data_IF_770871546619
#
_entry.id   IF_770871546619
#
_cell.length_a   1.000
_cell.length_b   1.000
_cell.length_c   1.000
_cell.angle_alpha   90.00
_cell.angle_beta   90.00
_cell.angle_gamma   90.00
#
_symmetry.space_group_name_H-M   'P 1'
#
loop_
_entity.id
_entity.type
_entity.pdbx_description
1 polymer ?
#
# COMPACT_ATOMS: atom_id res chain seq x y z
N UNK A 1 18.29 -10.54 -24.48
CA UNK A 1 16.78 -10.43 -24.18
C UNK A 1 16.76 -10.76 -22.42
N UNK A 2 16.57 -9.63 -22.02
CA UNK A 2 16.53 -9.85 -20.32
C UNK A 2 15.76 -8.57 -19.63
N UNK A 3 14.31 -8.73 -20.20
CA UNK A 3 12.97 -8.19 -19.44
C UNK A 3 13.07 -8.86 -18.24
N UNK A 4 12.13 -8.38 -17.12
CA UNK A 4 11.54 -9.04 -16.35
C UNK A 4 10.41 -8.09 -15.77
N UNK A 5 9.24 -8.63 -15.18
CA UNK A 5 8.52 -8.39 -14.62
C UNK A 5 7.99 -8.85 -13.68
N UNK A 6 8.10 -8.05 -12.15
CA UNK A 6 6.90 -8.32 -10.89
C UNK A 6 6.41 -7.96 -10.36
N UNK A 7 5.01 -8.77 -9.55
CA UNK A 7 4.35 -8.06 -8.87
C UNK A 7 4.05 -7.95 -7.54
N UNK A 8 4.47 -6.98 -6.84
CA UNK A 8 4.64 -6.59 -5.81
C UNK A 8 3.85 -6.42 -4.87
N UNK A 9 3.20 -7.12 -3.64
CA UNK A 9 2.51 -6.26 -2.48
C UNK A 9 3.04 -5.49 -1.31
N UNK A 10 3.08 -4.81 -0.96
CA UNK A 10 3.87 -3.94 0.19
C UNK A 10 3.17 -4.69 1.68
N UNK A 11 2.46 -5.58 1.36
CA UNK A 11 2.64 -7.02 2.60
C UNK A 11 4.35 -7.59 2.48
N UNK A 12 4.42 -8.02 1.40
CA UNK A 12 5.34 -8.87 0.79
C UNK A 12 6.68 -8.35 1.00
N UNK A 13 7.05 -7.21 0.17
CA UNK A 13 8.04 -6.49 -0.28
C UNK A 13 7.43 -4.98 0.07
N UNK A 14 7.68 -3.93 0.76
CA UNK A 14 7.30 -2.22 0.79
C UNK A 14 7.95 -1.74 -0.36
N UNK A 15 7.18 -1.28 -1.40
CA UNK A 15 8.10 -0.72 -2.90
C UNK A 15 8.86 0.51 -2.26
N UNK A 16 8.94 1.21 -1.51
CA UNK A 16 9.49 1.93 -1.20
C UNK A 16 11.24 1.91 -1.05
N UNK A 17 11.28 0.39 -0.89
CA UNK A 17 12.76 -0.26 -1.02
C UNK A 17 13.27 0.17 -2.45
N UNK A 18 12.42 -0.54 -3.56
CA UNK A 18 12.30 -0.85 -4.83
C UNK A 18 12.63 0.83 -5.37
N UNK A 19 11.43 1.90 -4.80
CA UNK A 19 11.60 3.37 -5.79
C UNK A 19 12.77 3.71 -4.78
N UNK A 20 13.43 3.60 -3.86
CA UNK A 20 14.60 4.61 -3.31
C UNK A 20 15.78 3.91 -3.78
N UNK A 21 16.13 2.46 -4.02
CA UNK A 21 17.15 1.81 -4.76
C UNK A 21 16.90 2.60 -6.34
N UNK A 22 15.91 2.61 -7.00
CA UNK A 22 15.63 2.80 -8.12
C UNK A 22 16.14 4.76 -8.56
N UNK A 23 15.37 5.25 -7.02
CA UNK A 23 16.05 6.87 -7.38
C UNK A 23 17.67 7.10 -7.20
N UNK A 24 18.27 6.20 -6.27
CA UNK A 24 19.54 6.73 -5.92
C UNK A 24 20.77 6.19 -7.05
N UNK A 25 20.01 5.18 -8.50
CA UNK A 25 21.07 4.92 -9.85
C UNK A 25 20.40 5.16 -11.06
N UNK A 26 19.14 6.05 -10.70
CA UNK A 26 18.63 6.68 -11.58
C UNK A 26 19.03 7.88 -12.26
N UNK A 27 19.67 8.07 -13.52
CA UNK A 27 19.99 9.43 -14.40
C UNK A 27 18.76 10.44 -14.60
N UNK A 28 17.60 9.80 -15.19
CA UNK A 28 16.10 10.40 -14.95
C UNK A 28 15.13 9.87 -14.50
N UNK A 29 13.72 10.46 -13.54
CA UNK A 29 13.20 9.75 -13.18
C UNK A 29 12.04 10.76 -13.49
N UNK A 30 10.80 10.58 -13.84
CA UNK A 30 9.45 10.65 -13.87
C UNK A 30 8.57 9.85 -12.86
N UNK A 31 7.96 10.90 -12.08
CA UNK A 31 7.51 10.26 -11.55
C UNK A 31 5.38 11.02 -11.50
N UNK A 32 4.38 10.42 -11.48
CA UNK A 32 2.58 11.09 -11.91
C UNK A 32 1.62 10.27 -10.95
N UNK A 33 1.42 10.60 -9.54
CA UNK A 33 0.99 10.76 -8.09
C UNK A 33 -0.41 11.39 -8.40
N UNK A 34 -1.46 10.60 -8.17
CA UNK A 34 -2.82 11.11 -7.44
C UNK A 34 -2.52 11.94 -6.35
N UNK A 35 -2.16 11.47 -5.37
CA UNK A 35 -1.87 11.73 -3.99
C UNK A 35 -0.56 11.53 -3.73
N UNK A 36 -0.09 12.79 -2.64
CA UNK A 36 1.48 13.19 -2.56
C UNK A 36 0.83 13.51 -1.11
N UNK A 37 1.51 12.92 0.16
CA UNK A 37 2.02 13.34 1.49
C UNK A 37 2.71 13.68 2.21
N UNK A 38 3.49 14.60 2.82
CA UNK A 38 4.95 14.64 3.31
C UNK A 38 5.19 13.70 3.74
N UNK A 39 4.41 12.70 4.44
CA UNK A 39 5.13 11.30 5.28
C UNK A 39 4.94 10.53 4.09
N UNK A 40 4.93 10.71 2.91
CA UNK A 40 5.73 9.50 1.39
C UNK A 40 6.76 10.59 1.24
N UNK A 41 7.03 11.83 0.87
CA UNK A 41 8.33 12.40 1.07
C UNK A 41 9.25 12.33 1.71
N UNK A 42 9.03 12.12 3.43
CA UNK A 42 9.83 11.65 4.29
C UNK A 42 10.41 10.05 3.68
N UNK A 43 9.79 9.07 3.49
CA UNK A 43 10.08 8.12 2.81
C UNK A 43 11.24 7.94 1.95
N UNK A 44 11.13 8.48 0.70
CA UNK A 44 12.08 9.07 -0.30
C UNK A 44 13.18 10.00 -0.16
N UNK A 45 12.80 10.91 0.31
CA UNK A 45 13.36 12.12 0.32
C UNK A 45 15.04 11.81 0.76
N UNK A 46 15.52 11.07 0.97
CA UNK A 46 17.03 10.66 1.41
C UNK A 46 17.25 10.48 -0.06
N UNK A 47 16.54 9.42 -0.63
CA UNK A 47 17.40 8.76 -1.90
C UNK A 47 16.88 9.43 -3.30
N UNK A 48 15.83 10.91 -3.37
CA UNK A 48 15.71 11.72 -4.31
C UNK A 48 16.66 13.17 -3.83
N UNK A 49 17.11 13.54 -2.95
CA UNK A 49 18.29 14.13 -2.75
C UNK A 49 19.85 13.95 -3.31
N UNK A 50 19.85 12.72 -2.93
CA UNK A 50 21.23 11.86 -3.12
C UNK A 50 21.17 11.81 -4.92
N UNK A 51 20.22 11.73 -5.23
CA UNK A 51 19.79 11.64 -6.83
C UNK A 51 20.33 13.16 -7.89
N UNK A 52 19.45 13.67 -6.88
CA UNK A 52 19.44 15.42 -7.56
C UNK A 52 21.16 15.69 -7.47
N UNK A 53 21.90 15.38 -6.40
CA UNK A 53 23.00 15.65 -5.89
C UNK A 53 24.47 14.78 -6.95
N UNK A 54 23.94 14.06 -7.13
CA UNK A 54 24.52 13.43 -8.64
C UNK A 54 24.26 13.80 -9.48
N UNK A 55 23.86 15.25 -10.09
CA UNK A 55 22.56 15.74 -11.12
C UNK A 55 21.74 15.01 -11.86
N UNK A 56 21.09 14.04 -11.25
CA UNK A 56 20.17 13.45 -12.40
C UNK A 56 18.52 14.32 -12.33
N UNK A 57 17.92 13.86 -13.53
CA UNK A 57 16.32 14.44 -14.00
C UNK A 57 15.72 14.36 -12.90
N UNK A 58 14.44 15.05 -12.34
CA UNK A 58 13.33 14.76 -11.62
C UNK A 58 12.69 15.21 -12.43
N UNK A 59 11.53 14.71 -12.62
CA UNK A 59 10.29 15.37 -12.98
C UNK A 59 8.85 14.57 -12.16
N UNK A 60 8.27 15.43 -11.21
CA UNK A 60 6.71 14.90 -10.99
C UNK A 60 6.25 15.48 -11.07
N UNK A 61 4.74 14.84 -10.90
CA UNK A 61 3.54 15.79 -11.35
C UNK A 61 2.25 15.07 -10.60
N UNK A 62 1.62 16.07 -10.00
CA UNK A 62 0.79 15.68 -8.41
C UNK A 62 -0.54 15.96 -8.73
N UNK A 63 -1.50 15.05 -8.13
CA UNK A 63 -2.84 15.50 -8.70
C UNK A 63 -3.64 16.20 -7.26
N UNK A 64 -4.39 17.20 -7.35
CA UNK A 64 -4.90 18.25 -6.52
C UNK A 64 -6.45 17.97 -6.30
N UNK A 65 -7.58 16.69 -7.18
CA UNK A 65 -8.56 16.58 -7.64
C UNK A 65 -9.27 16.56 -6.08
N UNK A 66 -8.58 15.40 -5.59
CA UNK A 66 -9.59 15.01 -4.05
C UNK A 66 -9.07 15.70 -2.96
N UNK A 67 -8.26 17.01 -3.03
CA UNK A 67 -7.31 17.65 -1.52
C UNK A 67 -6.60 16.95 -0.80
N UNK A 68 -5.95 15.66 -1.13
CA UNK A 68 -5.63 14.94 -0.32
C UNK A 68 -3.89 15.18 -0.25
N UNK A 69 -3.62 15.70 -1.71
CA UNK A 69 -2.42 15.89 -1.54
C UNK A 69 -2.05 17.24 -0.23
N UNK A 70 -1.11 17.23 0.45
CA UNK A 70 -0.72 18.57 1.48
C UNK A 70 -0.02 19.16 0.98
N UNK A 71 -0.24 20.46 1.61
CA UNK A 71 0.46 21.74 1.10
C UNK A 71 2.22 21.62 1.68
N UNK A 72 2.28 20.75 2.86
CA UNK A 72 3.58 20.71 3.04
C UNK A 72 4.39 20.12 2.06
N UNK A 73 4.08 18.96 1.30
CA UNK A 73 4.30 18.55 0.28
C UNK A 73 4.63 19.47 -0.75
N UNK A 74 3.66 20.34 -1.37
CA UNK A 74 4.21 21.06 -2.08
C UNK A 74 5.25 21.93 -2.09
N UNK A 75 4.92 22.29 -0.53
CA UNK A 75 6.00 23.48 0.11
C UNK A 75 7.33 22.97 -0.26
N UNK A 76 7.27 21.68 0.47
CA UNK A 76 9.11 20.49 -0.04
C UNK A 76 9.20 20.76 -1.24
N UNK A 77 8.41 20.10 -2.45
CA UNK A 77 9.12 20.26 -3.89
C UNK A 77 9.08 21.95 -4.52
N UNK A 78 8.46 22.55 -4.47
CA UNK A 78 8.64 24.02 -4.64
C UNK A 78 10.17 24.63 -3.92
N UNK A 79 10.60 24.25 -2.55
CA UNK A 79 11.59 24.92 -2.21
C UNK A 79 12.63 24.02 -3.09
N UNK A 80 12.84 22.01 -2.94
CA UNK A 80 13.58 21.47 -3.88
C UNK A 80 13.90 22.23 -5.04
N UNK A 81 12.54 22.68 -5.83
CA UNK A 81 12.37 22.89 -7.14
C UNK A 81 13.55 24.80 -7.11
N UNK A 82 13.52 25.10 -6.26
CA UNK A 82 14.49 26.65 -6.30
C UNK A 82 15.90 26.07 -6.34
N UNK A 83 16.20 25.48 -5.49
CA UNK A 83 17.68 24.64 -5.06
C UNK A 83 18.48 23.90 -6.05
N UNK A 84 17.73 22.66 -7.32
CA UNK A 84 18.08 21.92 -7.89
C UNK A 84 17.06 22.01 -9.07
N UNK A 85 18.00 22.42 -10.08
CA UNK A 85 17.12 23.20 -11.75
C UNK A 85 16.70 21.71 -12.17
N UNK A 86 17.60 20.73 -11.95
CA UNK A 86 17.00 19.87 -12.46
C UNK A 86 15.73 18.59 -11.96
N UNK A 87 15.36 19.32 -10.74
CA UNK A 87 13.96 18.95 -10.35
C UNK A 87 12.75 19.44 -11.50
N UNK A 88 11.64 19.78 -11.67
CA UNK A 88 10.73 19.58 -12.47
C UNK A 88 9.72 19.66 -11.71
N UNK A 89 8.75 20.29 -11.27
CA UNK A 89 7.62 20.02 -10.38
C UNK A 89 5.82 20.48 -11.08
N UNK A 90 4.90 19.93 -11.01
CA UNK A 90 4.32 20.14 -11.44
C UNK A 90 2.63 19.49 -10.93
N UNK A 91 1.48 20.50 -10.64
CA UNK A 91 0.77 19.96 -10.00
C UNK A 91 -0.56 19.82 -11.37
N UNK A 92 -1.63 19.29 -11.37
CA UNK A 92 -2.50 18.82 -11.94
C UNK A 92 -3.80 19.19 -11.16
N UNK A 93 -4.79 19.70 -11.65
CA UNK A 93 -6.06 20.48 -11.10
C UNK A 93 -6.76 20.76 -12.21
N UNK A 94 -7.93 21.37 -11.52
CA UNK A 94 -9.12 21.73 -12.40
C UNK A 94 -8.96 23.58 -12.86
N UNK A 95 -8.73 23.99 -14.29
CA UNK A 95 -8.66 25.31 -15.12
C UNK A 95 -10.02 25.56 -14.95
N UNK A 96 -11.34 26.72 -14.57
CA UNK A 96 -12.73 26.63 -14.66
C UNK A 96 -12.68 26.54 -16.22
N UNK A 97 -11.67 26.71 -17.39
CA UNK A 97 -12.18 26.56 -18.77
C UNK A 97 -12.44 24.68 -19.04
N UNK A 98 -11.62 24.28 -18.29
CA UNK A 98 -11.20 22.69 -18.59
C UNK A 98 -12.03 21.38 -17.46
N UNK A 99 -13.01 21.97 -16.86
CA UNK A 99 -13.32 21.45 -15.59
C UNK A 99 -13.93 20.28 -16.41
N UNK A 100 -13.43 19.17 -16.19
CA UNK A 100 -14.16 17.93 -16.92
C UNK A 100 -14.37 16.90 -15.55
N UNK A 101 -15.29 16.05 -15.87
CA UNK A 101 -15.43 14.78 -14.69
C UNK A 101 -14.24 13.87 -14.37
N UNK A 102 -13.15 14.12 -15.53
CA UNK A 102 -12.02 13.08 -15.30
C UNK A 102 -10.97 13.23 -14.14
N UNK A 103 -10.94 12.47 -13.27
CA UNK A 103 -10.06 12.55 -12.02
C UNK A 103 -9.06 12.12 -12.58
N UNK A 104 -8.07 13.12 -12.03
CA UNK A 104 -6.34 12.52 -11.86
C UNK A 104 -6.22 11.64 -11.07
N UNK A 105 -6.33 10.11 -11.55
CA UNK A 105 -5.69 9.34 -10.47
C UNK A 105 -4.25 8.03 -10.82
N UNK A 106 -3.92 8.70 -11.51
CA UNK A 106 -2.55 7.78 -12.09
C UNK A 106 -1.50 7.63 -11.09
N UNK A 107 -0.90 6.51 -10.87
CA UNK A 107 0.08 5.96 -10.14
C UNK A 107 1.51 5.21 -10.88
N UNK A 108 2.10 5.94 -11.25
CA UNK A 108 3.42 5.78 -12.29
C UNK A 108 4.31 6.17 -11.61
N UNK A 109 5.49 5.59 -11.85
CA UNK A 109 6.87 5.82 -11.32
C UNK A 109 7.87 5.31 -12.46
N UNK A 110 8.84 5.86 -13.21
CA UNK A 110 9.63 5.58 -14.14
C UNK A 110 10.89 5.85 -13.91
N UNK A 111 12.36 5.12 -13.98
CA UNK A 111 13.50 6.05 -13.96
C UNK A 111 14.64 5.20 -14.70
N UNK A 112 15.54 5.42 -15.26
CA UNK A 112 16.30 5.47 -16.34
C UNK A 112 18.04 5.67 -15.88
N UNK A 113 18.37 4.06 -16.14
CA UNK A 113 20.11 4.57 -15.28
C UNK A 113 20.99 4.37 -16.20
N UNK A 114 20.27 4.56 -17.90
CA UNK A 114 21.04 4.45 -19.07
C UNK A 114 21.53 3.20 -19.74
N UNK A 115 21.47 2.19 -18.62
CA UNK A 115 21.97 0.90 -19.10
C UNK A 115 20.39 -0.14 -18.99
N UNK A 116 19.32 0.24 -18.06
CA UNK A 116 18.05 -0.40 -18.22
C UNK A 116 16.64 0.94 -17.35
N UNK A 117 15.92 0.77 -18.15
CA UNK A 117 14.48 1.15 -17.70
C UNK A 117 13.81 0.31 -16.78
N UNK A 118 13.25 0.82 -15.63
CA UNK A 118 12.11 0.54 -14.81
C UNK A 118 11.29 1.25 -14.79
N UNK A 119 10.12 0.59 -15.04
CA UNK A 119 8.53 0.91 -14.98
C UNK A 119 7.53 0.47 -13.54
N UNK A 120 7.36 1.30 -12.65
CA UNK A 120 6.59 0.80 -11.52
C UNK A 120 4.72 1.19 -11.74
N UNK A 121 3.90 0.41 -12.17
CA UNK A 121 1.87 0.89 -11.95
C UNK A 121 1.31 0.28 -11.29
N UNK A 122 1.10 0.91 -10.62
CA UNK A 122 -0.16 0.00 -9.74
C UNK A 122 -0.66 0.93 -8.44
N UNK A 123 -1.33 0.80 -7.53
CA UNK A 123 -2.13 1.45 -7.01
C UNK A 123 -0.99 1.91 -5.70
N UNK A 124 -0.03 2.08 -5.62
CA UNK A 124 0.87 3.33 -4.93
C UNK A 124 0.61 4.99 -4.96
N UNK A 125 0.25 4.95 -4.37
CA UNK A 125 0.71 6.84 -4.67
C UNK A 125 1.71 7.10 -3.82
N UNK A 126 2.39 8.53 -3.57
CA UNK A 126 3.61 8.86 -2.73
C UNK A 126 3.38 9.62 -1.67
N UNK A 127 2.75 8.44 -0.68
CA UNK A 127 2.39 8.57 0.82
C UNK A 127 2.74 7.38 1.45
N UNK A 128 3.47 7.77 2.93
CA UNK A 128 3.52 6.59 4.26
C UNK A 128 3.01 5.19 3.44
N UNK A 129 1.74 5.52 4.23
CA UNK A 129 0.53 4.29 3.75
C UNK A 129 0.49 3.45 2.21
N UNK A 130 0.88 4.37 1.10
CA UNK A 130 0.82 3.86 0.00
C UNK A 130 2.27 2.82 -0.11
N UNK A 131 3.33 3.80 0.56
CA UNK A 131 4.32 3.08 0.19
C UNK A 131 5.32 1.68 1.10
N UNK A 132 4.14 1.65 1.99
CA UNK A 132 4.96 0.75 3.11
C UNK A 132 3.67 -0.22 3.99
N UNK A 133 2.73 0.54 4.14
CA UNK A 133 1.64 0.15 5.04
C UNK A 133 0.29 -0.79 4.71
N UNK A 134 -0.12 0.05 3.67
CA UNK A 134 -1.55 -0.40 3.11
C UNK A 134 -1.22 -1.67 2.11
N UNK A 135 -1.89 -2.24 1.87
CA UNK A 135 -2.32 -3.20 1.01
C UNK A 135 -2.56 -2.87 -0.40
N UNK A 136 -1.06 -2.68 -0.76
CA UNK A 136 -1.14 -2.17 -2.30
C UNK A 136 -0.40 -3.81 -3.48
N UNK A 137 -0.51 -3.22 -4.75
CA UNK A 137 -0.28 -3.97 -5.44
C UNK A 137 0.16 -3.22 -6.67
N UNK A 138 1.56 -3.55 -7.09
CA UNK A 138 2.27 -3.02 -8.43
C UNK A 138 2.80 -3.95 -9.16
N UNK A 139 2.95 -3.37 -10.24
CA UNK A 139 3.55 -4.42 -11.35
C UNK A 139 5.01 -3.58 -11.66
N UNK A 140 5.90 -4.18 -11.57
CA UNK A 140 7.19 -4.02 -11.84
C UNK A 140 8.31 -4.52 -13.53
N UNK A 141 8.21 -2.90 -14.08
CA UNK A 141 8.79 -4.11 -15.55
C UNK A 141 9.95 -3.64 -15.32
N UNK A 142 11.06 -4.59 -15.48
CA UNK A 142 12.31 -3.79 -15.92
C UNK A 142 13.16 -4.39 -17.14
N UNK A 143 13.60 -3.73 -17.47
CA UNK A 143 13.90 -3.35 -19.61
C UNK A 143 15.63 -3.28 -19.87
N UNK A 144 15.88 -3.75 -20.49
CA UNK A 144 17.25 -3.00 -21.47
C UNK A 144 16.76 -3.01 -22.58
N UNK A 145 15.17 -3.10 -23.10
CA UNK A 145 15.13 -2.39 -24.52
C UNK A 145 13.70 -2.17 -24.64
N UNK A 146 13.22 -0.91 -23.99
CA UNK A 146 12.30 -0.85 -23.35
C UNK A 146 10.95 -0.63 -24.69
N UNK A 147 10.52 -1.83 -24.04
CA UNK A 147 9.23 -1.62 -25.13
C UNK A 147 7.80 -1.04 -23.84
N UNK A 148 7.62 -1.59 -22.58
CA UNK A 148 6.42 -1.16 -21.93
C UNK A 148 6.65 -0.06 -21.13
N UNK A 149 8.11 0.21 -21.32
CA UNK A 149 8.58 1.67 -20.68
C UNK A 149 8.28 3.29 -21.65
N UNK A 150 8.04 2.55 -23.08
CA UNK A 150 8.11 3.55 -24.06
C UNK A 150 6.52 3.90 -24.30
N UNK A 151 5.84 2.56 -24.01
CA UNK A 151 4.30 3.01 -24.12
C UNK A 151 3.86 3.82 -23.04
N UNK A 152 4.29 3.48 -21.64
CA UNK A 152 4.04 4.15 -20.29
C UNK A 152 4.82 5.36 -20.63
N UNK A 153 5.72 6.04 -21.17
CA UNK A 153 6.26 7.07 -21.64
C UNK A 153 5.50 8.18 -22.19
N UNK A 154 4.70 7.67 -23.34
CA UNK A 154 3.71 8.06 -24.36
C UNK A 154 2.64 8.56 -23.19
N UNK A 155 2.02 7.65 -22.73
CA UNK A 155 1.20 7.98 -21.07
C UNK A 155 1.28 9.33 -20.77
N UNK A 156 2.33 9.19 -20.03
CA UNK A 156 3.27 10.40 -19.49
C UNK A 156 3.07 11.17 -19.70
N UNK A 157 3.59 11.77 -21.57
CA UNK A 157 3.39 12.52 -22.04
C UNK A 157 2.46 13.04 -22.23
N UNK A 158 1.17 12.40 -22.28
CA UNK A 158 0.35 13.03 -22.54
C UNK A 158 -0.50 13.78 -21.36
N UNK A 159 0.36 13.21 -19.97
CA UNK A 159 -0.06 13.59 -18.60
C UNK A 159 0.30 15.05 -19.03
N UNK A 160 1.78 14.90 -19.04
CA UNK A 160 2.68 16.13 -18.99
C UNK A 160 2.31 17.36 -19.88
N UNK A 161 2.13 17.03 -21.13
CA UNK A 161 1.24 17.98 -22.08
C UNK A 161 -0.03 18.39 -21.90
N UNK A 162 -0.68 18.26 -21.13
CA UNK A 162 -2.26 18.57 -20.58
C UNK A 162 -2.61 19.89 -20.35
N UNK A 163 -3.61 20.47 -20.61
CA UNK A 163 -3.56 22.09 -20.27
C UNK A 163 -3.84 21.92 -18.44
N UNK A 164 -4.27 20.75 -18.58
CA UNK A 164 -4.40 21.27 -16.45
C UNK A 164 -3.29 21.18 -15.73
N UNK A 165 -2.09 20.73 -16.58
CA UNK A 165 -1.01 21.27 -15.69
C UNK A 165 -0.39 22.31 -15.38
N UNK A 166 -0.09 22.80 -14.29
CA UNK A 166 0.53 24.49 -14.18
C UNK A 166 1.75 24.04 -12.86
N UNK A 167 2.60 25.11 -12.68
CA UNK A 167 3.92 25.16 -11.62
C UNK A 167 2.74 25.95 -10.41
N UNK A 168 2.97 25.34 -9.45
CA UNK A 168 2.08 26.74 -8.49
C UNK A 168 3.14 27.98 -7.98
N UNK A 169 3.02 28.68 -7.87
CA UNK A 169 3.60 30.06 -6.99
C UNK A 169 3.27 29.77 -5.60
N UNK A 170 4.10 31.22 -4.71
CA UNK A 170 3.45 31.23 -3.39
C UNK A 170 2.03 31.56 -2.88
N UNK A 171 1.52 32.59 -3.72
CA UNK A 171 0.31 32.91 -3.76
C UNK A 171 -0.96 31.42 -3.59
N UNK A 172 -0.65 30.80 -4.64
CA UNK A 172 -1.24 29.46 -4.86
C UNK A 172 -1.07 28.93 -4.06
N UNK A 173 0.01 28.59 -3.29
CA UNK A 173 -0.16 27.60 -2.04
C UNK A 173 -0.63 28.18 -1.21
N UNK A 174 -0.29 29.37 -0.59
CA UNK A 174 -1.04 29.95 0.60
C UNK A 174 -2.48 29.66 0.68
N UNK A 175 -3.42 29.86 -0.43
CA UNK A 175 -5.01 29.88 -0.77
C UNK A 175 -5.06 28.35 -0.65
N UNK A 176 -4.29 26.80 -1.25
CA UNK A 176 -4.42 26.22 -1.14
C UNK A 176 -4.62 25.61 0.39
N UNK A 177 -4.12 26.06 0.96
CA UNK A 177 -3.33 25.80 2.23
C UNK A 177 -4.44 26.18 3.15
N UNK A 178 -5.19 27.54 3.08
CA UNK A 178 -6.39 27.80 3.85
C UNK A 178 -7.28 27.04 3.52
N UNK A 179 -8.00 26.35 2.00
CA UNK A 179 -8.71 25.60 1.49
C UNK A 179 -8.55 23.99 1.94
N UNK A 180 -7.31 23.51 1.73
CA UNK A 180 -6.99 22.58 2.97
C UNK A 180 -6.94 21.80 4.30
N UNK A 181 -6.82 22.96 5.24
CA UNK A 181 -7.05 23.16 6.40
C UNK A 181 -8.60 23.10 6.97
N UNK A 182 -9.36 24.51 6.35
CA UNK A 182 -10.45 24.26 5.94
C UNK A 182 -11.26 22.46 6.45
N UNK A 183 -11.45 22.53 4.87
CA UNK A 183 -11.06 20.56 4.45
C UNK A 183 -10.99 19.50 6.24
N UNK A 184 -9.78 20.13 6.52
CA UNK A 184 -8.68 18.80 7.47
C UNK A 184 -9.57 19.15 8.68
N UNK A 185 -9.81 20.39 9.13
CA UNK A 185 -11.07 20.72 10.00
C UNK A 185 -12.20 20.16 10.16
N UNK A 186 -12.64 20.22 8.83
CA UNK A 186 -14.32 19.36 9.12
C UNK A 186 -14.02 18.01 9.33
N UNK A 187 -13.27 17.52 8.36
CA UNK A 187 -12.95 15.99 8.73
C UNK A 187 -12.94 15.97 10.11
N UNK A 188 -12.15 16.62 11.30
CA UNK A 188 -11.90 16.25 12.48
C UNK A 188 -13.42 16.34 13.37
N UNK A 189 -13.96 17.58 12.82
CA UNK A 189 -15.26 17.56 13.55
C UNK A 189 -16.20 16.84 13.18
N UNK A 190 -16.44 16.19 11.91
CA UNK A 190 -17.14 14.97 11.77
C UNK A 190 -16.61 13.69 12.38
N UNK A 191 -15.62 13.42 11.93
CA UNK A 191 -15.05 12.86 13.14
C UNK A 191 -14.98 12.65 14.85
N UNK A 192 -15.15 13.67 15.11
CA UNK A 192 -16.24 13.91 16.66
C UNK A 192 -17.17 14.04 17.50
N UNK A 193 -17.89 13.91 15.83
CA UNK A 193 -19.23 13.61 15.97
C UNK A 193 -19.75 12.46 16.61
N UNK A 194 -20.60 12.59 17.95
CA UNK A 194 -20.78 11.33 18.46
C UNK A 194 -21.84 10.23 17.76
N UNK A 195 -22.77 11.20 17.19
CA UNK A 195 -24.03 10.40 16.45
C UNK A 195 -23.56 9.43 15.28
N UNK A 196 -22.83 10.11 14.58
CA UNK A 196 -21.70 9.17 13.76
C UNK A 196 -20.99 8.76 14.05
N UNK A 197 -20.30 8.45 15.10
CA UNK A 197 -19.35 7.53 15.73
C UNK A 197 -20.40 6.32 16.15
N UNK A 198 -21.64 6.47 16.83
CA UNK A 198 -22.38 5.54 17.57
C UNK A 198 -22.61 5.11 16.13
N UNK A 199 -23.22 5.98 14.71
CA UNK A 199 -23.51 4.44 13.63
C UNK A 199 -22.38 4.17 12.78
N UNK A 200 -21.18 4.59 13.01
CA UNK A 200 -20.03 3.53 12.94
C UNK A 200 -19.65 2.69 13.74
N UNK A 201 -20.16 2.49 14.86
CA UNK A 201 -20.11 1.51 15.54
C UNK A 201 -21.43 0.35 15.67
N UNK A 202 -22.48 0.67 15.02
CA UNK A 202 -23.59 -0.13 14.31
C UNK A 202 -23.24 -0.48 13.34
N UNK A 203 -22.79 0.00 12.28
CA UNK A 203 -22.79 -0.42 11.00
C UNK A 203 -21.39 -1.26 11.11
N UNK A 204 -20.15 -1.32 11.98
CA UNK A 204 -19.24 -2.30 12.18
C UNK A 204 -20.03 -3.23 12.85
N UNK A 205 -20.99 -3.05 13.88
CA UNK A 205 -21.47 -4.41 14.82
C UNK A 205 -22.58 -4.92 13.47
N UNK A 206 -23.36 -4.40 12.33
CA UNK A 206 -23.90 -5.36 11.58
C UNK A 206 -22.58 -5.98 10.79
N UNK A 207 -22.03 -5.17 10.24
CA UNK A 207 -20.73 -6.04 9.68
C UNK A 207 -20.20 -7.04 10.52
N UNK A 208 -20.33 -7.45 11.44
CA UNK A 208 -19.71 -8.93 11.62
C UNK A 208 -21.56 -9.84 11.62
N UNK A 209 -22.54 -9.16 11.64
CA UNK A 209 -23.29 -10.03 11.99
C UNK A 209 -23.94 -10.09 10.19
N UNK A 210 -23.52 -9.79 9.32
CA UNK A 210 -23.56 -9.59 8.31
C UNK A 210 -22.96 -11.17 7.81
N UNK A 211 -23.63 -11.78 6.46
CA UNK A 211 -22.28 -13.06 6.22
C UNK A 211 -21.56 -12.60 5.62
N UNK A 212 -20.42 -12.99 6.40
CA UNK A 212 -19.11 -12.68 6.04
C UNK A 212 -18.49 -14.03 5.19
N UNK A 213 -17.96 -13.40 4.22
CA UNK A 213 -17.29 -14.13 2.78
C UNK A 213 -15.99 -15.79 3.86
N UNK A 214 -16.29 -16.31 3.31
CA UNK A 214 -15.27 -17.70 3.53
C UNK A 214 -13.99 -17.13 4.84
N UNK A 215 -13.72 -17.08 6.18
CA UNK A 215 -12.61 -16.63 6.72
C UNK A 215 -11.48 -17.25 6.24
N UNK A 216 -10.51 -16.71 6.95
CA UNK A 216 -9.29 -17.29 6.27
C UNK A 216 -8.04 -17.83 7.14
N UNK A 217 -7.84 -19.01 6.26
CA UNK A 217 -7.11 -20.25 7.03
C UNK A 217 -6.93 -19.46 8.39
N UNK A 218 -5.76 -18.95 8.77
CA UNK A 218 -5.20 -18.32 9.85
C UNK A 218 -6.60 -18.02 10.84
N UNK A 219 -7.41 -17.39 10.44
CA UNK A 219 -8.43 -17.08 11.07
C UNK A 219 -9.33 -18.53 11.02
N UNK A 220 -9.32 -19.26 11.04
CA UNK A 220 -9.97 -20.96 11.00
C UNK A 220 -9.21 -21.35 12.21
N UNK A 221 -7.62 -21.27 12.01
CA UNK A 221 -6.75 -21.39 12.96
C UNK A 221 -7.10 -21.13 14.25
N UNK A 222 -6.99 -19.97 14.36
CA UNK A 222 -7.18 -18.95 15.72
C UNK A 222 -8.46 -19.18 16.43
N UNK A 223 -9.91 -18.98 15.48
CA UNK A 223 -10.72 -19.51 16.16
C UNK A 223 -11.13 -20.93 16.72
N UNK A 224 -10.49 -21.80 15.90
CA UNK A 224 -10.75 -23.35 16.78
C UNK A 224 -9.65 -23.56 17.34
N UNK A 225 -8.37 -23.30 17.88
CA UNK A 225 -7.62 -23.00 19.33
C UNK A 225 -7.87 -22.43 19.98
N UNK A 226 -8.54 -21.08 19.85
CA UNK A 226 -9.70 -20.65 20.87
C UNK A 226 -10.52 -20.77 21.43
N UNK A 227 -11.61 -21.64 20.79
CA UNK A 227 -12.61 -22.49 20.84
C UNK A 227 -12.33 -23.72 21.96
N UNK A 228 -10.91 -24.33 21.59
CA UNK A 228 -10.42 -25.79 22.72
C UNK A 228 -10.02 -25.18 24.21
N UNK A 229 -9.28 -23.27 24.16
CA UNK A 229 -9.07 -23.25 25.03
C UNK A 229 -10.25 -22.66 25.96
N UNK A 230 -11.22 -22.18 25.74
CA UNK A 230 -12.38 -22.12 26.49
C UNK A 230 -13.15 -22.87 27.11
N UNK A 231 -12.33 -24.43 26.13
CA UNK A 231 -12.99 -25.81 26.86
C UNK A 231 -11.99 -26.12 27.74
N UNK A 232 -10.77 -25.38 28.32
CA UNK A 232 -9.68 -25.73 28.78
C UNK A 232 -8.52 -26.49 28.35
N UNK A 233 -8.70 -26.53 27.13
CA UNK A 233 -7.67 -27.18 26.41
C UNK A 233 -6.39 -26.36 25.93
N UNK A 234 -5.37 -26.32 26.85
CA UNK A 234 -4.11 -25.30 26.72
C UNK A 234 -3.34 -25.57 24.95
N UNK A 235 -3.39 -26.91 24.58
CA UNK A 235 -2.61 -27.06 23.12
C UNK A 235 -3.72 -27.84 22.56
N UNK A 236 -3.22 -27.94 21.01
CA UNK A 236 -3.98 -28.41 20.38
C UNK A 236 -2.83 -29.34 19.29
N UNK A 237 -3.74 -30.65 18.71
CA UNK A 237 -2.41 -31.27 18.02
C UNK A 237 -3.11 -30.63 16.68
N UNK A 238 -1.81 -30.81 15.70
CA UNK A 238 -1.60 -30.42 14.21
C UNK A 238 -2.74 -31.09 13.36
N UNK A 239 -2.92 -32.57 13.82
CA UNK A 239 -4.01 -33.47 13.52
C UNK A 239 -5.24 -32.91 13.87
N UNK A 240 -5.74 -32.29 14.42
CA UNK A 240 -6.85 -31.81 15.79
C UNK A 240 -7.08 -30.18 14.89
N UNK A 241 -6.40 -29.80 14.54
CA UNK A 241 -6.57 -28.52 13.50
C UNK A 241 -6.80 -28.95 12.11
N UNK A 242 -6.06 -30.07 11.35
CA UNK A 242 -6.43 -30.51 10.17
C UNK A 242 -7.86 -30.97 10.19
N UNK A 243 -8.56 -31.94 11.31
CA UNK A 243 -9.81 -32.50 11.41
C UNK A 243 -10.90 -31.91 11.42
N UNK A 244 -10.25 -30.68 12.40
CA UNK A 244 -11.97 -29.59 12.75
C UNK A 244 -11.68 -27.97 11.57
N UNK A 245 -10.65 -28.29 10.60
CA UNK A 245 -10.65 -27.42 9.30
C UNK A 245 -11.48 -27.85 8.02
N UNK A 246 -11.25 -29.19 8.28
CA UNK A 246 -11.57 -29.77 6.87
C UNK A 246 -13.46 -30.34 7.37
N UNK A 247 -13.23 -30.41 8.53
CA UNK A 247 -14.87 -31.05 9.14
C UNK A 247 -15.40 -29.71 8.52
N UNK A 248 -15.30 -28.66 9.30
CA UNK A 248 -15.74 -27.29 8.83
C UNK A 248 -15.66 -26.63 7.27
N UNK A 249 -15.34 -27.03 6.45
CA UNK A 249 -15.22 -26.11 5.13
C UNK A 249 -15.92 -27.41 4.41
N UNK A 250 -16.61 -28.52 4.65
CA UNK A 250 -17.70 -29.30 4.52
C UNK A 250 -18.62 -29.19 4.80
N UNK A 251 -19.31 -28.86 5.89
CA UNK A 251 -20.72 -28.26 6.97
C UNK A 251 -20.50 -27.19 5.90
N UNK A 252 -19.93 -26.06 6.00
CA UNK A 252 -20.12 -25.19 5.26
C UNK A 252 -20.29 -24.61 4.07
N UNK A 253 -20.37 -26.14 3.15
CA UNK A 253 -20.09 -25.95 1.53
C UNK A 253 -18.99 -25.29 1.01
N UNK A 254 -17.82 -24.90 1.68
CA UNK A 254 -16.49 -24.15 1.27
C UNK A 254 -15.39 -24.88 0.00
N UNK A 255 -15.85 -26.01 -0.22
CA UNK A 255 -15.00 -26.97 -0.79
C UNK A 255 -14.47 -26.39 -1.78
N UNK A 256 -15.15 -26.04 -2.67
CA UNK A 256 -15.19 -24.80 -4.03
C UNK A 256 -13.86 -24.11 -3.96
N UNK A 257 -13.42 -23.23 -2.54
CA UNK A 257 -12.36 -22.60 -2.86
C UNK A 257 -10.99 -23.37 -1.90
N UNK A 258 -11.14 -24.00 -1.77
CA UNK A 258 -10.15 -25.02 -1.29
C UNK A 258 -9.35 -26.48 -2.09
N UNK A 259 -8.36 -26.16 -2.74
CA UNK A 259 -7.84 -27.61 -3.07
C UNK A 259 -8.03 -28.60 -1.73
N UNK A 260 -8.50 -29.78 -2.05
CA UNK A 260 -8.62 -30.84 -1.19
C UNK A 260 -6.80 -31.18 -0.92
N UNK A 261 -6.21 -31.57 -2.35
CA UNK A 261 -5.24 -32.31 -2.06
C UNK A 261 -3.91 -30.83 -1.30
N UNK A 262 -4.01 -29.80 -1.81
CA UNK A 262 -3.21 -29.16 -0.97
C UNK A 262 -3.51 -28.35 0.58
N UNK A 263 -4.78 -28.55 0.75
CA UNK A 263 -5.51 -27.84 1.86
C UNK A 263 -4.50 -27.95 3.00
N UNK A 264 -3.76 -29.27 3.67
CA UNK A 264 -3.44 -29.35 4.90
C UNK A 264 -2.24 -28.76 4.61
N UNK A 265 -1.50 -28.96 3.42
CA UNK A 265 0.11 -28.37 3.50
C UNK A 265 -0.09 -26.36 3.58
N UNK A 266 -1.23 -26.03 3.18
CA UNK A 266 -1.59 -24.53 3.35
C UNK A 266 -1.84 -24.27 4.91
N UNK A 267 -2.47 -25.12 5.70
CA UNK A 267 -2.67 -25.11 7.27
C UNK A 267 -1.75 -24.78 7.80
N UNK A 268 -0.73 -26.12 7.80
CA UNK A 268 1.20 -25.95 7.71
C UNK A 268 1.82 -25.05 7.71
N UNK A 269 1.54 -24.35 6.30
CA UNK A 269 2.10 -23.22 5.64
C UNK A 269 1.73 -21.86 6.61
N UNK A 270 0.60 -21.40 6.65
CA UNK A 270 0.09 -20.32 7.76
C UNK A 270 0.51 -20.67 9.51
N UNK A 271 0.34 -21.78 10.12
CA UNK A 271 1.23 -22.13 11.16
C UNK A 271 2.44 -21.73 11.44
N UNK A 272 2.60 -22.22 10.45
CA UNK A 272 4.82 -21.45 10.36
C UNK A 272 5.09 -20.34 9.92
N UNK A 273 4.54 -19.83 9.09
CA UNK A 273 4.90 -18.64 9.07
C UNK A 273 4.40 -17.22 9.81
N UNK A 274 3.44 -17.75 10.46
CA UNK A 274 2.35 -16.86 11.50
C UNK A 274 2.72 -17.82 13.04
N UNK A 275 4.06 -18.48 13.06
CA UNK A 275 4.50 -19.01 14.53
C UNK A 275 5.55 -17.54 15.18
N UNK A 276 5.48 -17.51 16.29
CA UNK A 276 6.51 -16.72 17.41
C UNK A 276 7.72 -17.05 17.19
N UNK A 277 8.33 -15.72 16.67
CA UNK A 277 9.77 -16.13 16.17
C UNK A 277 10.60 -15.45 17.03
N UNK A 278 11.89 -15.09 17.13
CA UNK A 278 12.66 -14.04 17.91
C UNK A 278 13.45 -13.23 16.98
N UNK A 279 13.44 -13.23 15.76
CA UNK A 279 14.09 -12.14 14.68
C UNK A 279 12.66 -13.04 13.62
N UNK A 280 11.36 -11.91 13.82
CA UNK A 280 9.52 -12.12 12.74
C UNK A 280 10.63 -11.31 11.52
N UNK A 281 9.88 -11.99 9.89
CA UNK A 281 9.32 -11.39 8.91
C UNK A 281 8.70 -10.37 9.33
N UNK A 282 8.59 -8.80 8.36
CA UNK A 282 7.59 -8.26 8.42
C UNK A 282 6.10 -8.60 8.57
N UNK A 283 5.94 -9.76 8.01
CA UNK A 283 4.45 -10.28 7.88
C UNK A 283 3.96 -11.63 8.85
N UNK A 284 4.95 -11.71 9.59
CA UNK A 284 4.87 -12.58 10.53
C UNK A 284 3.92 -12.18 11.82
N UNK A 285 3.03 -12.56 12.14
CA UNK A 285 1.98 -11.84 12.96
C UNK A 285 2.21 -12.66 14.62
N UNK A 286 2.97 -13.59 15.01
CA UNK A 286 3.37 -13.86 15.53
C UNK A 286 2.22 -14.55 16.68
N UNK A 287 1.38 -15.47 15.74
CA UNK A 287 -0.38 -15.78 16.16
C UNK A 287 0.09 -17.34 17.46
N UNK A 288 1.08 -17.93 16.76
CA UNK A 288 0.72 -19.21 17.18
C UNK A 288 2.46 -19.33 17.86
N UNK A 289 2.32 -20.28 19.19
CA UNK A 289 3.69 -20.66 19.75
C UNK A 289 3.47 -22.44 19.75
N UNK A 290 4.57 -22.74 19.39
CA UNK A 290 4.83 -24.06 19.93
C UNK A 290 5.51 -24.82 20.77
N UNK A 291 4.61 -25.00 21.53
CA UNK A 291 5.01 -25.63 22.95
C UNK A 291 5.97 -27.06 22.78
N UNK A 292 5.45 -27.63 21.88
CA UNK A 292 5.63 -29.38 21.82
C UNK A 292 5.75 -29.47 20.52
N UNK A 293 6.63 -30.61 19.75
CA UNK A 293 6.72 -30.89 18.55
C UNK A 293 4.58 -31.15 18.22
N UNK A 294 4.93 -30.60 17.03
CA UNK A 294 2.80 -30.89 16.34
C UNK A 294 1.70 -30.47 17.37
N UNK A 295 2.15 -29.76 18.33
CA UNK A 295 1.26 -29.29 19.22
C UNK A 295 1.67 -27.42 18.93
N UNK A 296 0.29 -26.89 19.23
CA UNK A 296 0.39 -25.37 18.39
C UNK A 296 -1.00 -24.73 19.85
N UNK A 297 -0.63 -23.35 20.38
CA UNK A 297 -1.11 -23.20 20.94
C UNK A 297 -1.17 -21.49 20.93
N UNK A 298 -2.30 -20.44 21.21
CA UNK A 298 -2.14 -18.95 20.79
C UNK A 298 -1.22 -18.03 21.79
N UNK A 299 -1.15 -17.48 21.13
CA UNK A 299 0.39 -16.14 21.78
C UNK A 299 -0.99 -15.27 22.41
N UNK A 300 -0.41 -14.20 23.60
CA UNK A 300 -1.46 -13.39 23.80
C UNK A 300 -1.50 -12.08 22.58
N UNK A 301 -1.16 -12.33 21.58
CA UNK A 301 -1.50 -11.58 20.11
C UNK A 301 -2.29 -12.81 19.12
N UNK A 302 -2.02 -13.85 19.53
CA UNK A 302 -3.40 -15.01 18.69
C UNK A 302 -4.63 -14.73 19.16
N UNK A 303 -5.02 -13.76 21.29
CA UNK A 303 -6.21 -14.23 21.32
C UNK A 303 -6.51 -12.68 21.06
N UNK A 304 -5.90 -12.26 20.98
CA UNK A 304 -6.72 -10.44 20.10
C UNK A 304 -6.38 -10.07 19.01
N UNK A 305 -6.57 -11.57 17.80
CA UNK A 305 -6.93 -11.25 16.71
C UNK A 305 -8.15 -11.56 15.73
N UNK A 306 -8.17 -10.53 14.86
CA UNK A 306 -9.70 -10.17 14.78
C UNK A 306 -10.06 -10.27 13.35
N UNK A 307 -9.05 -10.75 12.32
CA UNK A 307 -9.52 -11.18 11.19
C UNK A 307 -9.14 -10.18 9.94
N UNK A 308 -8.09 -9.10 10.17
CA UNK A 308 -7.42 -7.95 9.48
C UNK A 308 -5.91 -8.17 10.31
#
# INVERSE_FOLDING_TARGET
>A
MVSSVQILSNLNYPISKVINERLRNSLDTHVAVAFLKYSGVEVVQDALIDSLEKGAEFEIIVGLDFKTTDSKSIRFLLDLNKTYKKLRFYCYGDKENNKTDIVFHPKIYMFDNGKEKTSIIGSTNLTKGGLENNFEVNTIFTEKKPLYYTQLNAIYNSIKYADSLFTPNEEYLQNYNEVFNAIIKNEQEVSKDKSIQEKIKEIEKQEKLLPGTIPSIKAMIVEFIFSCEEKGVKQVTLQDIYQALEERIKKEEWGYKYKSDTFRNTIRGELNHHALKDNPSKNNLGLFERPEKAFYALTPKGRLYKGR
#
